data_IF_484660897774
#
_entry.id   IF_484660897774
#
_cell.length_a   1.000
_cell.length_b   1.000
_cell.length_c   1.000
_cell.angle_alpha   90.00
_cell.angle_beta   90.00
_cell.angle_gamma   90.00
#
_symmetry.space_group_name_H-M   'P 1'
#
loop_
_entity.id
_entity.type
_entity.pdbx_description
1 polymer ?
#
# COMPACT_ATOMS: atom_id res chain seq x y z
N UNK A 1 -13.94 -5.44 -38.58
CA UNK A 1 -14.01 -5.22 -38.04
C UNK A 1 -13.75 -5.08 -37.28
N UNK A 2 -13.71 -4.76 -36.95
CA UNK A 2 -13.33 -5.15 -36.02
C UNK A 2 -13.13 -5.04 -35.40
N UNK A 3 -13.06 -5.68 -35.09
CA UNK A 3 -12.48 -5.81 -34.33
C UNK A 3 -11.85 -5.82 -34.08
N UNK A 4 -12.20 -5.75 -34.17
CA UNK A 4 -11.85 -6.09 -33.08
C UNK A 4 -10.79 -6.11 -32.51
N UNK A 5 -11.35 -6.27 -32.58
CA UNK A 5 -11.00 -6.17 -31.96
C UNK A 5 -10.40 -6.42 -31.05
N UNK A 6 -11.17 -6.20 -31.25
CA UNK A 6 -10.12 -6.13 -30.39
C UNK A 6 -10.22 -7.32 -29.67
N UNK A 7 -10.12 -7.18 -29.90
CA UNK A 7 -9.65 -7.80 -29.19
C UNK A 7 -9.27 -7.73 -28.68
N UNK A 8 -9.23 -8.14 -28.78
CA UNK A 8 -8.87 -8.53 -28.20
C UNK A 8 -8.50 -8.38 -27.28
N UNK A 9 -8.10 -8.48 -27.64
CA UNK A 9 -7.77 -8.96 -26.65
C UNK A 9 -7.72 -8.76 -25.92
N UNK A 10 -8.17 -8.41 -25.59
CA UNK A 10 -7.52 -8.92 -24.66
C UNK A 10 -6.99 -9.37 -23.79
N UNK A 11 -7.25 -9.73 -24.13
CA UNK A 11 -6.90 -9.69 -23.49
C UNK A 11 -6.19 -9.72 -22.86
N UNK A 12 -6.23 -9.50 -22.71
CA UNK A 12 -5.32 -9.61 -22.12
C UNK A 12 -5.82 -9.67 -21.53
N UNK A 13 -5.84 -9.71 -21.32
CA UNK A 13 -5.58 -10.02 -20.54
C UNK A 13 -5.38 -10.13 -19.90
N UNK A 14 -5.23 -10.13 -21.17
CA UNK A 14 -5.63 -10.85 -19.94
C UNK A 14 -4.23 -10.67 -19.30
N UNK A 15 -3.51 -10.79 -19.73
CA UNK A 15 -2.22 -10.69 -18.52
C UNK A 15 -2.48 -9.63 -17.78
N UNK A 16 -3.81 -10.35 -16.68
CA UNK A 16 -4.44 -9.01 -15.72
C UNK A 16 -2.42 -8.58 -14.85
N UNK A 17 -2.56 -7.48 -14.42
CA UNK A 17 -1.46 -7.17 -13.73
C UNK A 17 -1.87 -7.78 -12.29
N UNK A 18 -0.69 -8.68 -11.25
CA UNK A 18 -1.20 -8.93 -10.18
C UNK A 18 -1.54 -8.18 -9.29
N UNK A 19 -2.08 -8.40 -8.09
CA UNK A 19 -2.27 -7.79 -7.11
C UNK A 19 -0.91 -7.75 -6.23
N UNK A 20 -0.85 -6.28 -5.58
CA UNK A 20 0.53 -6.04 -5.05
C UNK A 20 0.40 -4.76 -3.95
N UNK A 21 0.81 -5.19 -2.65
CA UNK A 21 0.89 -4.23 -1.87
C UNK A 21 1.57 -3.36 -2.05
N UNK A 22 0.50 -1.82 -1.58
CA UNK A 22 1.17 -0.66 -1.94
C UNK A 22 0.77 0.47 -0.86
N UNK A 23 1.44 1.53 -1.13
CA UNK A 23 0.93 2.58 -0.17
C UNK A 23 0.98 4.53 -1.01
N UNK A 24 -0.69 4.69 -0.99
CA UNK A 24 -0.71 5.97 -1.42
C UNK A 24 -0.68 7.14 -1.11
N UNK A 25 0.24 8.35 -0.96
CA UNK A 25 -0.52 9.58 -0.12
C UNK A 25 -0.65 10.21 -0.68
N UNK A 26 -2.02 11.24 -0.41
CA UNK A 26 -2.76 11.91 -1.09
C UNK A 26 -3.03 13.22 0.26
N UNK A 27 -3.02 14.20 -0.22
CA UNK A 27 -2.82 15.14 0.71
C UNK A 27 -3.12 15.22 2.33
N UNK A 28 -1.96 14.39 2.70
CA UNK A 28 -2.00 14.21 4.03
C UNK A 28 -2.33 12.50 3.98
N UNK A 29 -2.86 12.16 3.61
CA UNK A 29 -3.61 11.13 3.74
C UNK A 29 -2.47 9.66 2.95
N UNK A 30 -2.13 8.52 3.85
CA UNK A 30 -1.27 7.58 3.28
C UNK A 30 -2.47 6.09 3.54
N UNK A 31 -2.83 6.12 2.23
CA UNK A 31 -3.42 4.58 2.60
C UNK A 31 -2.96 3.84 1.98
N UNK A 32 -2.90 2.54 2.58
CA UNK A 32 -2.39 1.24 2.15
C UNK A 32 -3.49 0.34 1.50
N UNK A 33 -2.75 -0.39 0.40
CA UNK A 33 -3.78 -1.54 -0.52
C UNK A 33 -3.38 -2.47 -1.10
N UNK A 34 -3.99 -3.44 -1.19
CA UNK A 34 -3.19 -5.08 -2.35
C UNK A 34 -3.93 -5.26 -3.21
N UNK A 35 -4.01 -4.85 -4.03
CA UNK A 35 -5.01 -5.17 -5.55
C UNK A 35 -3.65 -4.51 -6.59
N UNK A 36 -4.25 -4.71 -7.94
CA UNK A 36 -3.16 -4.34 -9.00
C UNK A 36 -3.50 -3.07 -9.71
N UNK A 37 -3.82 -1.63 -8.91
CA UNK A 37 -3.99 -0.77 -9.18
C UNK A 37 -2.58 0.35 -9.13
N UNK A 38 -2.05 -0.25 -8.50
CA UNK A 38 -0.52 0.24 -7.97
C UNK A 38 -0.01 1.44 -9.28
N UNK A 39 0.04 2.45 -9.10
CA UNK A 39 0.20 3.68 -10.10
C UNK A 39 1.73 4.18 -9.55
N UNK A 40 1.97 4.96 -10.99
CA UNK A 40 3.22 5.75 -10.54
C UNK A 40 2.86 6.92 -9.31
N UNK A 41 4.23 6.91 -8.49
CA UNK A 41 3.88 7.53 -7.75
C UNK A 41 3.55 6.77 -5.89
N UNK A 42 3.12 5.73 -6.31
CA UNK A 42 2.53 5.08 -5.35
C UNK A 42 4.28 4.43 -4.68
N UNK A 43 3.76 4.02 -3.20
CA UNK A 43 4.73 3.65 -2.65
C UNK A 43 5.15 2.19 -2.18
N UNK A 44 6.20 1.29 -2.44
CA UNK A 44 6.28 -0.53 -2.35
C UNK A 44 6.13 -0.26 -0.95
N UNK A 45 5.53 -1.34 -0.50
CA UNK A 45 5.94 -1.80 1.04
C UNK A 45 6.89 -2.68 1.57
N UNK A 46 7.40 -1.95 2.36
CA UNK A 46 9.13 -2.41 2.28
C UNK A 46 9.06 -3.54 3.14
N UNK A 47 10.47 -4.85 2.72
CA UNK A 47 10.50 -5.93 3.28
C UNK A 47 11.21 -5.86 4.52
N UNK A 48 10.82 -6.43 5.67
CA UNK A 48 11.73 -6.29 6.90
C UNK A 48 11.80 -5.10 7.74
N UNK A 49 13.18 -4.72 8.05
CA UNK A 49 12.98 -3.49 9.06
C UNK A 49 13.77 -2.12 7.77
N UNK A 50 13.70 -2.08 7.02
CA UNK A 50 13.97 -1.12 6.12
C UNK A 50 12.74 -0.12 5.97
N UNK A 51 13.34 1.28 6.16
CA UNK A 51 12.85 2.77 5.96
C UNK A 51 11.94 2.64 5.04
N UNK A 52 10.73 2.75 5.18
CA UNK A 52 10.08 2.98 4.06
C UNK A 52 10.31 4.43 2.58
N UNK A 53 9.89 3.88 1.86
CA UNK A 53 10.35 5.56 0.92
C UNK A 53 9.25 6.50 1.13
N UNK A 54 7.93 6.31 1.63
CA UNK A 54 7.13 7.54 1.75
C UNK A 54 7.90 8.20 3.56
N UNK A 55 8.86 7.38 4.35
CA UNK A 55 9.37 8.29 4.83
C UNK A 55 9.62 9.86 4.50
N UNK A 56 10.63 10.40 3.57
CA UNK A 56 10.56 11.37 3.16
C UNK A 56 9.73 12.08 3.10
N UNK A 57 8.15 11.98 3.72
CA UNK A 57 7.03 12.66 3.45
C UNK A 57 6.21 12.37 4.91
N UNK A 58 7.06 12.08 5.91
CA UNK A 58 6.21 11.51 6.70
C UNK A 58 5.64 12.79 7.43
N UNK A 59 6.68 13.84 7.59
CA UNK A 59 6.02 15.36 8.66
C UNK A 59 4.25 15.67 7.92
N UNK A 60 4.08 15.61 6.38
CA UNK A 60 3.45 15.60 6.09
C UNK A 60 1.86 14.47 6.10
N UNK A 61 1.99 13.83 6.81
CA UNK A 61 0.90 12.44 6.84
C UNK A 61 0.14 12.93 8.37
N UNK A 62 -0.98 12.71 8.26
CA UNK A 62 -1.54 13.02 9.10
C UNK A 62 -2.78 12.44 9.51
N UNK A 63 -3.31 11.26 8.72
CA UNK A 63 -3.96 10.30 8.62
C UNK A 63 -3.59 9.30 7.80
N UNK A 64 -3.55 7.78 8.33
CA UNK A 64 -3.13 7.00 8.24
C UNK A 64 -4.83 5.51 7.66
N UNK A 65 -4.68 5.51 6.30
CA UNK A 65 -5.97 4.04 6.52
C UNK A 65 -5.42 3.22 5.97
N UNK A 66 -6.15 1.85 6.35
CA UNK A 66 -5.70 0.73 5.74
C UNK A 66 -7.03 0.08 4.77
N UNK A 67 -7.08 0.15 3.40
CA UNK A 67 -8.27 -0.43 2.73
C UNK A 67 -8.60 -2.02 2.80
N UNK A 68 -9.84 -2.02 2.97
CA UNK A 68 -9.75 -3.64 3.31
C UNK A 68 -9.24 -4.75 2.92
N UNK A 69 -8.82 -4.38 1.33
CA UNK A 69 -8.41 -5.19 0.38
C UNK A 69 -6.49 -5.90 0.98
N UNK A 70 -5.89 -4.87 2.14
CA UNK A 70 -4.68 -4.98 3.06
C UNK A 70 -5.04 -6.17 3.72
N UNK A 71 -6.36 -6.67 4.42
CA UNK A 71 -6.22 -7.82 4.81
C UNK A 71 -5.67 -8.77 4.60
N UNK A 72 -5.35 -8.93 3.47
CA UNK A 72 -4.82 -10.28 2.84
C UNK A 72 -2.97 -9.78 2.88
N UNK A 73 -2.83 -9.28 3.10
CA UNK A 73 -1.30 -9.02 2.99
C UNK A 73 -0.90 -8.93 4.82
N UNK A 74 0.30 -10.19 5.02
CA UNK A 74 0.95 -10.27 6.16
C UNK A 74 2.28 -9.56 6.29
N UNK A 75 2.27 -8.86 6.41
CA UNK A 75 3.99 -7.86 6.32
C UNK A 75 4.41 -8.73 7.81
N UNK A 76 6.12 -9.01 7.81
CA UNK A 76 6.42 -9.38 8.51
C UNK A 76 7.31 -8.36 9.40
N UNK A 77 7.32 -7.24 8.90
CA UNK A 77 7.73 -6.51 9.93
C UNK A 77 6.71 -4.79 9.49
N UNK A 78 6.31 -4.26 10.85
CA UNK A 78 6.13 -2.72 9.86
C UNK A 78 6.66 -1.86 11.19
N UNK A 79 8.18 -2.20 11.20
CA UNK A 79 9.22 -1.09 11.72
C UNK A 79 9.38 0.18 10.99
N UNK A 80 9.45 1.39 11.13
CA UNK A 80 9.41 2.64 10.57
C UNK A 80 8.44 2.81 9.80
N UNK A 81 7.30 2.07 9.39
CA UNK A 81 6.22 2.53 8.91
C UNK A 81 5.59 3.75 8.83
N UNK A 82 5.93 4.03 10.38
CA UNK A 82 5.22 5.63 10.76
C UNK A 82 6.34 6.42 11.98
N UNK A 83 7.43 6.09 11.31
CA UNK A 83 8.63 6.70 12.15
C UNK A 83 8.52 8.12 11.38
N UNK A 84 8.94 9.37 12.36
CA UNK A 84 8.59 10.80 11.74
C UNK A 84 7.50 11.69 11.44
N UNK A 85 6.53 10.47 11.68
CA UNK A 85 5.13 11.12 11.63
C UNK A 85 4.29 11.97 12.79
N UNK A 86 5.42 13.06 12.89
CA UNK A 86 4.73 13.82 13.82
C UNK A 86 3.35 14.57 14.05
N UNK A 87 2.88 14.44 12.75
CA UNK A 87 1.50 15.15 12.85
C UNK A 87 0.44 14.28 12.13
N UNK A 88 0.44 12.49 12.74
CA UNK A 88 -0.86 11.96 12.75
C UNK A 88 -1.39 12.11 13.67
N UNK A 89 -2.66 12.24 13.69
CA UNK A 89 -3.99 12.21 14.16
C UNK A 89 -4.69 11.29 14.35
N UNK A 90 -4.43 10.21 13.12
CA UNK A 90 -5.47 8.95 13.42
C UNK A 90 -5.06 7.67 12.30
N UNK A 91 -5.57 6.90 12.78
CA UNK A 91 -5.30 5.58 11.86
C UNK A 91 -6.64 4.90 11.72
N UNK A 92 -7.31 4.80 10.44
CA UNK A 92 -8.54 4.23 10.28
C UNK A 92 -7.99 3.11 9.45
N UNK A 93 -9.44 1.63 9.85
CA UNK A 93 -9.13 0.52 9.43
C UNK A 93 -7.86 -0.68 9.74
N UNK A 94 -7.83 -0.13 10.81
CA UNK A 94 -6.97 -0.99 11.49
C UNK A 94 -6.96 -1.97 11.42
N UNK A 95 -8.12 -2.54 11.69
CA UNK A 95 -8.72 -3.75 11.82
C UNK A 95 -8.14 -4.88 9.98
N UNK A 96 -7.88 -4.07 9.17
CA UNK A 96 -6.91 -4.73 7.96
C UNK A 96 -5.73 -4.81 8.07
N UNK A 97 -5.16 -4.37 8.96
CA UNK A 97 -3.72 -4.60 9.42
C UNK A 97 -3.15 -6.21 9.66
N UNK A 98 -3.19 -6.90 9.67
CA UNK A 98 -2.70 -8.47 9.77
C UNK A 98 -1.34 -8.32 10.50
N UNK A 99 -1.56 -8.97 11.72
CA UNK A 99 0.17 -8.91 12.40
C UNK A 99 0.19 -10.09 12.69
N UNK A 100 0.16 -11.10 11.90
CA UNK A 100 -0.15 -12.39 12.54
C UNK A 100 1.72 -12.89 12.43
N UNK A 101 2.39 -12.72 11.14
CA UNK A 101 3.74 -13.09 10.94
C UNK A 101 4.36 -11.47 11.37
N UNK A 102 4.11 -10.88 11.67
CA UNK A 102 4.79 -9.67 12.02
C UNK A 102 5.52 -9.94 13.50
N UNK A 103 7.30 -9.61 12.68
CA UNK A 103 8.14 -9.80 13.86
C UNK A 103 9.10 -8.39 14.58
N UNK A 104 8.22 -7.41 14.17
CA UNK A 104 8.66 -6.15 14.90
C UNK A 104 7.67 -4.59 14.31
N UNK A 105 7.49 -4.39 15.41
CA UNK A 105 6.27 -3.71 15.35
C UNK A 105 6.45 -2.44 15.56
N UNK A 106 8.24 -2.09 16.35
CA UNK A 106 8.41 -0.71 16.33
C UNK A 106 8.81 0.05 15.34
N UNK A 107 8.78 1.82 15.41
CA UNK A 107 8.77 2.50 14.61
C UNK A 107 9.59 3.91 14.59
#
# INVERSE_FOLDING_TARGET
MLLIMLLLVPLGHAMAQQSTPYARLIDGVLTFYYNAEKAEGDYDIPAGTSIPAWNSSAKNITKVAFDPSFKDVKPTSCANWFKGASLLESIEGLEYLNTSHATSLSS
#
